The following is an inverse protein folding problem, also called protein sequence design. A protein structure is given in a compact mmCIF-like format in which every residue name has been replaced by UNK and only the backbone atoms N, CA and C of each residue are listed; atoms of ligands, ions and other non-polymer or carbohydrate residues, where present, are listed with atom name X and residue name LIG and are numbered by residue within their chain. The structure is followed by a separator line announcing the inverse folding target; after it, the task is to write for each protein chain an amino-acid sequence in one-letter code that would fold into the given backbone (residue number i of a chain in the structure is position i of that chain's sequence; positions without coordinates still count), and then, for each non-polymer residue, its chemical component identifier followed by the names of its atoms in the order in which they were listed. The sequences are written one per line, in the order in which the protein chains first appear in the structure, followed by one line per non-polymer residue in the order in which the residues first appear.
data_IF_965609708312
#
_entry.id   IF_965609708312
#
_cell.length_a   1.000
_cell.length_b   1.000
_cell.length_c   1.000
_cell.angle_alpha   90.00
_cell.angle_beta   90.00
_cell.angle_gamma   90.00
#
_symmetry.space_group_name_H-M   'P 1'
#
loop_
_entity.id
_entity.type
_entity.pdbx_description
1 polymer ?
#
# COMPACT_ATOMS: atom_id res chain seq x y z
N UNK A 1 -10.25 -17.98 -7.54
CA UNK A 1 -11.69 -17.46 -7.35
C UNK A 1 -12.80 -16.86 -7.23
N UNK A 2 -12.70 -16.09 -5.86
CA UNK A 2 -13.09 -14.63 -5.91
C UNK A 2 -13.09 -13.51 -6.98
N UNK A 3 -11.92 -13.75 -7.26
CA UNK A 3 -11.69 -12.81 -7.84
C UNK A 3 -12.42 -12.33 -9.26
N UNK A 4 -12.19 -13.95 -9.91
CA UNK A 4 -13.08 -14.35 -11.26
C UNK A 4 -14.45 -14.28 -10.98
N UNK A 5 -14.96 -14.44 -9.56
CA UNK A 5 -16.30 -13.90 -9.28
C UNK A 5 -16.82 -12.57 -9.20
N UNK A 6 -15.65 -11.99 -9.23
CA UNK A 6 -15.85 -10.37 -9.06
C UNK A 6 -15.61 -9.90 -10.03
N UNK A 7 -14.72 -10.20 -11.05
CA UNK A 7 -14.64 -9.94 -12.56
C UNK A 7 -16.64 -10.36 -12.95
N UNK A 8 -16.89 -11.18 -13.07
CA UNK A 8 -17.92 -11.73 -13.96
C UNK A 8 -18.94 -10.66 -13.64
N UNK A 9 -19.45 -10.29 -11.72
CA UNK A 9 -20.23 -9.91 -11.26
C UNK A 9 -19.85 -8.11 -11.76
N UNK A 10 -18.20 -7.60 -11.66
CA UNK A 10 -18.34 -6.56 -12.05
C UNK A 10 -18.85 -5.87 -13.55
N UNK A 11 -18.57 -7.24 -14.23
CA UNK A 11 -19.26 -6.79 -16.06
C UNK A 11 -20.71 -6.35 -15.73
N UNK A 12 -21.46 -7.43 -15.26
CA UNK A 12 -22.98 -7.38 -15.33
C UNK A 12 -23.52 -6.20 -14.50
N UNK A 13 -22.42 -5.63 -13.11
CA UNK A 13 -23.02 -4.48 -12.70
C UNK A 13 -22.48 -3.37 -12.80
N UNK A 14 -21.67 -2.97 -13.78
CA UNK A 14 -21.14 -2.25 -14.28
C UNK A 14 -22.01 -1.32 -15.14
N UNK A 15 -23.06 -2.38 -16.04
CA UNK A 15 -24.42 -2.21 -16.79
C UNK A 15 -25.41 -1.24 -15.75
N UNK A 16 -25.20 -1.94 -14.73
CA UNK A 16 -26.61 -1.55 -14.16
C UNK A 16 -26.47 -0.92 -12.24
N UNK A 17 -25.57 -1.07 -11.88
CA UNK A 17 -25.05 -0.52 -10.52
C UNK A 17 -23.76 -0.53 -10.45
N UNK A 18 -22.94 1.07 -11.11
CA UNK A 18 -21.44 1.47 -11.05
C UNK A 18 -21.28 1.25 -10.15
N UNK A 19 -22.09 2.41 -8.85
CA UNK A 19 -21.59 2.12 -7.55
C UNK A 19 -20.89 0.84 -7.05
N UNK A 20 -21.66 0.14 -6.81
CA UNK A 20 -21.47 -0.88 -5.93
C UNK A 20 -20.51 -1.69 -6.60
N UNK A 21 -20.16 -1.85 -7.84
CA UNK A 21 -19.30 -2.67 -8.52
C UNK A 21 -18.05 -1.98 -8.13
N UNK A 22 -17.69 -0.69 -8.31
CA UNK A 22 -16.65 0.27 -8.19
C UNK A 22 -16.28 0.05 -6.53
N UNK A 23 -17.18 0.06 -5.45
CA UNK A 23 -17.15 -0.22 -4.21
C UNK A 23 -16.18 -1.21 -3.96
N UNK A 24 -16.70 -2.69 -4.42
CA UNK A 24 -15.87 -4.01 -4.43
C UNK A 24 -14.22 -4.18 -4.80
N UNK A 25 -14.65 -3.29 -6.01
CA UNK A 25 -13.34 -3.08 -6.87
C UNK A 25 -12.27 -2.82 -6.24
N UNK A 26 -12.79 -1.37 -5.17
CA UNK A 26 -11.57 -0.89 -4.60
C UNK A 26 -11.65 -1.91 -3.26
N UNK A 27 -12.19 -1.95 -2.47
CA UNK A 27 -12.01 -3.31 -1.62
C UNK A 27 -10.69 -4.64 -1.74
N UNK A 28 -11.52 -4.85 -3.28
CA UNK A 28 -10.08 -5.75 -3.71
C UNK A 28 -8.68 -5.05 -3.48
N UNK A 29 -8.71 -3.88 -4.13
CA UNK A 29 -7.58 -3.36 -4.54
C UNK A 29 -6.51 -2.95 -2.77
N UNK A 30 -7.33 -2.35 -2.03
CA UNK A 30 -7.08 -2.29 -0.80
C UNK A 30 -6.74 -4.08 -0.28
N UNK A 31 -7.30 -5.16 -0.33
CA UNK A 31 -6.61 -5.80 0.23
C UNK A 31 -5.87 -6.39 -0.07
N UNK A 32 -5.40 -6.58 -1.94
CA UNK A 32 -4.64 -6.82 -2.36
C UNK A 32 -3.25 -6.29 -2.40
N UNK A 33 -3.50 -4.94 -1.83
CA UNK A 33 -1.98 -4.19 -1.75
C UNK A 33 -1.56 -4.36 0.15
N UNK A 34 -2.08 -4.92 0.84
CA UNK A 34 -2.07 -5.25 2.18
C UNK A 34 -1.58 -6.70 2.41
N UNK A 35 -1.86 -7.14 1.17
CA UNK A 35 -1.03 -8.44 0.79
C UNK A 35 0.21 -9.11 0.32
N UNK A 36 0.50 -7.67 -0.72
CA UNK A 36 1.38 -7.65 -1.69
C UNK A 36 2.74 -6.83 -1.86
N UNK A 37 2.32 -5.78 -0.68
CA UNK A 37 3.13 -4.66 -0.72
C UNK A 37 4.20 -4.53 -0.82
N UNK A 38 4.80 -5.91 -0.85
CA UNK A 38 6.71 -5.99 -1.00
C UNK A 38 6.55 -6.10 -2.07
N UNK A 39 5.67 -6.27 -3.25
CA UNK A 39 5.52 -6.48 -4.53
C UNK A 39 5.71 -5.59 -5.61
N UNK A 40 6.18 -5.00 -6.44
CA UNK A 40 6.34 -4.06 -7.59
C UNK A 40 5.20 -3.67 -7.92
N UNK A 41 3.93 -3.08 -6.93
CA UNK A 41 2.44 -2.84 -7.57
C UNK A 41 2.34 -1.37 -8.17
N UNK A 42 2.10 -1.23 -9.56
CA UNK A 42 1.09 0.06 -9.88
C UNK A 42 0.19 0.04 -9.65
N UNK A 43 -0.05 1.57 -10.59
CA UNK A 43 -1.52 1.51 -10.41
C UNK A 43 -2.15 0.93 -11.90
N UNK A 44 -1.35 1.01 -12.67
CA UNK A 44 -2.02 0.26 -13.96
C UNK A 44 -2.13 -1.20 -14.28
N UNK A 45 -1.19 -1.70 -13.02
CA UNK A 45 -1.26 -3.19 -12.80
C UNK A 45 -2.39 -3.47 -12.04
N UNK A 46 -3.10 -2.83 -11.35
CA UNK A 46 -4.47 -2.49 -10.41
C UNK A 46 -5.53 -2.19 -11.19
N UNK A 47 -5.27 -1.15 -12.04
CA UNK A 47 -6.44 -1.19 -13.05
C UNK A 47 -7.00 -1.99 -13.68
N UNK A 48 -5.52 -3.12 -14.23
CA UNK A 48 -5.69 -3.85 -15.38
C UNK A 48 -6.51 -5.40 -14.33
N UNK A 49 -5.97 -5.53 -13.09
CA UNK A 49 -6.60 -6.48 -12.69
C UNK A 49 -8.02 -6.26 -12.49
N UNK A 50 -8.61 -5.09 -11.81
CA UNK A 50 -9.89 -5.14 -11.54
C UNK A 50 -10.66 -4.54 -12.87
N UNK A 51 -10.17 -4.60 -14.20
CA UNK A 51 -10.57 -4.03 -15.25
C UNK A 51 -11.25 -2.67 -15.48
N UNK A 52 -10.42 -1.94 -14.53
CA UNK A 52 -10.97 -0.49 -14.68
C UNK A 52 -10.13 0.69 -15.66
N UNK A 53 -10.63 1.89 -16.10
CA UNK A 53 -9.79 2.63 -16.31
C UNK A 53 -9.15 3.33 -15.62
N UNK A 54 -7.42 3.01 -15.98
CA UNK A 54 -6.69 3.51 -14.84
C UNK A 54 -6.76 5.31 -14.30
N UNK A 55 -7.54 6.21 -14.82
CA UNK A 55 -8.00 7.67 -14.28
C UNK A 55 -9.04 7.16 -13.60
N UNK A 56 -9.82 6.78 -14.09
CA UNK A 56 -10.94 6.59 -13.02
C UNK A 56 -10.71 5.18 -12.07
N UNK A 57 -10.17 4.59 -12.23
CA UNK A 57 -9.72 3.71 -10.50
C UNK A 57 -8.92 4.78 -9.98
N UNK A 58 -7.59 5.69 -9.91
CA UNK A 58 -7.06 6.81 -9.91
C UNK A 58 -8.17 7.49 -8.75
N UNK A 59 -9.21 8.47 -9.29
CA UNK A 59 -9.88 9.39 -8.96
C UNK A 59 -10.71 8.78 -7.91
N UNK A 60 -11.04 7.40 -7.47
CA UNK A 60 -12.11 6.64 -7.13
C UNK A 60 -11.42 5.87 -5.94
N UNK A 61 -10.67 5.59 -5.91
CA UNK A 61 -9.16 4.82 -4.85
C UNK A 61 -8.93 6.25 -4.34
N UNK A 62 -8.33 6.91 -4.42
CA UNK A 62 -8.54 8.39 -3.63
C UNK A 62 -9.30 9.09 -3.13
N UNK A 63 -10.72 9.23 -3.66
CA UNK A 63 -11.86 9.60 -3.47
C UNK A 63 -12.46 8.61 -1.80
N UNK A 64 -11.77 7.08 -1.87
CA UNK A 64 -13.38 6.51 -0.95
C UNK A 64 -11.44 6.42 0.15
N UNK A 65 -10.37 6.09 -0.08
CA UNK A 65 -9.46 6.53 0.98
C UNK A 65 -8.51 7.01 1.47
N UNK A 66 -8.90 8.44 1.01
CA UNK A 66 -8.30 10.03 1.05
C UNK A 66 -6.92 10.36 0.39
N UNK A 67 -6.27 9.01 0.32
CA UNK A 67 -4.77 9.06 -0.49
C UNK A 67 -4.73 8.40 -1.64
N UNK A 68 -4.21 8.40 -2.58
CA UNK A 68 -3.80 8.24 -4.02
C UNK A 68 -3.22 6.96 -3.51
N UNK A 69 -3.29 5.87 -4.57
CA UNK A 69 -2.72 4.44 -4.60
C UNK A 69 -1.32 4.80 -4.40
N UNK A 70 -0.30 5.28 -4.84
CA UNK A 70 0.79 5.42 -4.40
C UNK A 70 0.68 5.81 -3.45
N UNK A 71 0.56 6.82 -2.64
CA UNK A 71 0.74 7.58 -1.23
C UNK A 71 0.11 6.07 -0.32
N UNK A 72 -0.70 5.68 -0.61
CA UNK A 72 -1.87 4.69 0.56
C UNK A 72 -0.62 3.30 0.37
N UNK A 73 -0.04 2.59 -0.95
CA UNK A 73 0.94 1.48 -0.99
C UNK A 73 1.99 2.02 -0.16
N UNK A 74 2.56 3.31 -0.06
CA UNK A 74 3.89 3.86 0.36
C UNK A 74 3.71 3.60 1.94
N UNK A 75 2.75 4.07 2.28
CA UNK A 75 1.93 4.51 4.23
C UNK A 75 1.81 2.94 4.35
N UNK A 76 1.59 1.82 3.76
CA UNK A 76 1.30 0.36 4.38
C UNK A 76 2.42 0.04 4.15
N UNK A 77 3.39 -0.04 3.58
CA UNK A 77 5.02 0.05 3.31
C UNK A 77 5.81 0.04 4.78
N UNK A 78 5.40 1.89 5.06
CA UNK A 78 6.13 2.11 5.90
C UNK A 78 5.69 1.93 7.72
N UNK A 79 4.26 1.43 7.35
CA UNK A 79 3.92 0.80 8.77
C UNK A 79 4.37 -0.69 9.04
N UNK A 80 4.50 -0.99 7.54
CA UNK A 80 5.57 -2.73 8.15
C UNK A 80 6.37 -2.65 8.56
N UNK A 81 7.16 -1.50 7.70
CA UNK A 81 8.99 -0.77 8.50
C UNK A 81 8.41 -0.33 10.06
N UNK A 82 8.12 0.27 10.45
CA UNK A 82 7.53 0.33 11.70
C UNK A 82 8.12 -1.19 12.83
N UNK A 83 7.04 -1.83 12.67
CA UNK A 83 7.16 -3.30 13.34
C UNK A 83 8.43 -3.62 12.96
N UNK A 84 8.86 -3.89 12.07
CA UNK A 84 10.67 -4.07 11.70
C UNK A 84 11.97 -3.11 12.51
N UNK A 85 11.32 -2.61 12.17
CA UNK A 85 12.44 -1.12 13.28
C UNK A 85 12.28 -1.57 14.47
N UNK A 86 10.94 -1.68 15.17
CA UNK A 86 11.06 -1.99 16.66
C UNK A 86 11.26 -3.29 16.84
N UNK A 87 10.54 -4.33 15.82
CA UNK A 87 10.79 -5.88 16.67
C UNK A 87 12.00 -6.15 16.12
N UNK A 88 13.00 -6.24 15.37
CA UNK A 88 13.97 -6.80 14.69
C UNK A 88 15.62 -6.35 14.90
N UNK A 89 16.21 -6.78 14.87
CA UNK A 89 17.63 -6.03 14.63
C UNK A 89 18.04 -5.89 12.76
N UNK A 90 17.15 -6.26 12.58
CA UNK A 90 17.54 -5.98 11.11
C UNK A 90 18.11 -4.73 10.69
N UNK A 91 18.88 -4.41 10.01
CA UNK A 91 19.87 -3.41 9.54
C UNK A 91 18.59 -2.30 8.54
N UNK A 92 18.57 -0.88 8.16
CA UNK A 92 17.64 -0.05 7.83
C UNK A 92 17.23 -0.50 6.12
N UNK A 93 18.82 -0.98 5.38
CA UNK A 93 19.03 -1.17 4.27
C UNK A 93 17.99 -2.66 3.96
N UNK A 94 17.87 -3.54 5.09
CA UNK A 94 17.02 -4.70 4.84
C UNK A 94 15.77 -4.53 4.96
N UNK A 95 15.82 -4.14 6.12
CA UNK A 95 14.23 -3.39 6.02
C UNK A 95 13.51 -2.67 5.34
N UNK A 96 14.42 -1.57 4.30
CA UNK A 96 13.90 -0.83 3.02
C UNK A 96 13.63 -1.97 1.94
N UNK A 97 14.37 -2.92 1.81
CA UNK A 97 14.01 -4.56 0.61
C UNK A 97 12.90 -5.34 1.46
N UNK A 98 12.90 -5.59 2.51
CA UNK A 98 11.60 -6.29 2.86
C UNK A 98 10.70 -5.53 2.85
N UNK A 99 10.70 -4.48 2.90
CA UNK A 99 8.78 -4.02 2.79
C UNK A 99 8.66 -3.32 1.19
N UNK A 100 9.65 -3.76 0.51
CA UNK A 100 9.17 -3.56 -1.34
C UNK A 100 10.01 -2.68 -1.63
N UNK A 101 11.03 -1.83 -0.99
CA UNK A 101 11.61 -0.93 -1.37
C UNK A 101 12.72 -0.83 -2.42
N UNK A 102 13.30 -0.56 -3.31
CA UNK A 102 14.88 -0.81 -4.41
C UNK A 102 15.69 -0.17 -3.71
N UNK A 103 15.93 1.04 -3.24
CA UNK A 103 16.49 1.18 -2.69
C UNK A 103 16.32 2.01 -1.06
N UNK A 104 17.46 1.83 -0.42
CA UNK A 104 17.10 2.68 1.25
C UNK A 104 16.93 3.96 1.40
N UNK A 105 17.87 4.67 0.23
CA UNK A 105 17.53 6.08 0.37
C UNK A 105 16.58 6.56 0.20
N UNK A 106 15.68 6.28 -0.59
CA UNK A 106 14.77 6.25 -1.47
C UNK A 106 13.16 5.86 0.26
N UNK A 107 13.82 4.56 0.71
CA UNK A 107 12.95 4.31 1.85
C UNK A 107 13.10 5.29 2.90
N UNK A 108 13.88 5.73 3.25
CA UNK A 108 14.62 6.78 4.16
C UNK A 108 13.51 7.85 4.18
N UNK A 109 13.54 8.60 2.61
CA UNK A 109 13.36 9.87 2.40
C UNK A 109 11.67 9.29 2.71
N UNK A 110 10.54 8.22 2.27
CA UNK A 110 9.31 8.02 2.47
C UNK A 110 9.11 7.64 3.84
N UNK A 111 9.89 7.57 4.75
CA UNK A 111 9.95 7.06 6.12
C UNK A 111 9.76 8.29 6.95
N UNK A 112 10.40 9.39 6.17
CA UNK A 112 10.81 10.86 7.29
C UNK A 112 9.31 11.56 6.56
N UNK A 113 9.11 11.19 5.61
CA UNK A 113 8.13 12.13 4.88
C UNK A 113 6.84 12.06 6.28
N UNK A 114 6.41 10.57 6.10
CA UNK A 114 5.17 10.26 6.80
C UNK A 114 5.61 10.40 8.40
N UNK A 115 7.23 10.51 8.80
CA UNK A 115 6.91 9.61 10.28
C UNK A 115 7.90 11.43 11.08
N UNK A 116 8.19 12.30 9.75
CA UNK A 116 9.04 13.09 10.50
C UNK A 116 10.43 12.97 11.04
N UNK A 117 10.67 12.06 11.31
CA UNK A 117 12.31 11.85 11.38
C UNK A 117 12.62 10.43 10.92
N UNK A 118 14.11 10.17 10.38
CA UNK A 118 14.39 8.95 9.30
C UNK A 118 14.11 7.75 10.36
N UNK A 119 14.68 6.53 9.65
CA UNK A 119 14.38 4.96 10.39
C UNK A 119 15.46 5.10 11.35
N UNK A 120 16.64 4.85 11.11
CA UNK A 120 17.26 5.19 12.24
C UNK A 120 17.00 6.09 13.82
N UNK A 121 16.55 7.06 13.19
CA UNK A 121 16.26 8.34 14.50
C UNK A 121 15.21 7.50 15.73
N UNK A 122 14.46 6.83 14.28
CA UNK A 122 12.89 6.37 14.89
C UNK A 122 12.90 4.82 15.64
N UNK A 123 13.99 4.34 15.22
CA UNK A 123 14.33 3.01 15.97
C UNK A 123 15.16 3.52 17.29
N UNK A 124 16.08 4.66 17.57
CA UNK A 124 16.75 4.84 18.63
C UNK A 124 15.77 5.45 19.42
N UNK A 125 14.76 6.60 18.91
CA UNK A 125 13.84 6.89 20.27
C UNK A 125 12.73 5.79 20.32
N UNK A 126 12.34 5.46 19.80
CA UNK A 126 11.40 4.45 20.12
C UNK A 126 11.98 3.43 21.01
N UNK A 127 13.23 2.68 20.41
CA UNK A 127 13.27 1.41 21.13
C UNK A 127 14.08 2.02 22.25
N UNK A 128 14.60 3.37 22.74
CA UNK A 128 15.31 3.60 24.22
C UNK A 128 13.82 3.59 25.06
N UNK A 129 13.13 4.09 24.79
CA UNK A 129 11.52 4.32 25.18
C UNK A 129 11.07 2.55 25.74
N UNK A 130 10.79 1.72 24.45
CA UNK A 130 10.19 0.59 24.74
C UNK A 130 11.66 -0.44 25.57
N UNK A 131 12.85 -0.01 25.46
CA UNK A 131 13.98 -0.79 26.27
C UNK A 131 13.56 -0.41 27.93
N UNK A 132 12.92 0.30 28.21
CA UNK A 132 12.56 0.82 29.64
C UNK A 132 11.11 -0.05 30.23
#
# INVERSE_FOLDING_TARGET
MRILRYINDASILIVNNNTRATDEALQIAVDYINEHFKNNITLDDMAELLHLNPSYFSKKFKSANGLGFKEYLNNVRINHSEKLLLETGMSITEIAFECGYDNSNYYGDAFKKVNGVSPSTFRKLKGNIVDR
#
